data_IF_266075217120
#
_entry.id   IF_266075217120
#
_cell.length_a   1.000
_cell.length_b   1.000
_cell.length_c   1.000
_cell.angle_alpha   90.00
_cell.angle_beta   90.00
_cell.angle_gamma   90.00
#
_symmetry.space_group_name_H-M   'P 1'
#
loop_
_entity.id
_entity.type
_entity.pdbx_description
1 polymer ?
#
# COMPACT_ATOMS: atom_id res chain seq x y z
N UNK A 1 -0.49 27.31 -3.18
CA UNK A 1 -0.08 26.24 -1.98
C UNK A 1 -0.22 24.44 -2.51
N UNK A 2 -0.03 23.36 -3.29
CA UNK A 2 -0.58 22.70 -3.27
C UNK A 2 0.04 21.75 -1.26
N UNK A 3 -0.67 21.69 -0.55
CA UNK A 3 -1.34 20.80 0.17
C UNK A 3 -0.85 19.44 0.40
N UNK A 4 -0.17 18.67 0.21
CA UNK A 4 -0.09 17.04 -0.20
C UNK A 4 -0.09 16.32 1.09
N UNK A 5 -1.16 15.62 0.86
CA UNK A 5 -1.29 14.58 2.19
C UNK A 5 -0.64 13.33 1.75
N UNK A 6 -0.69 12.73 2.74
CA UNK A 6 -0.17 10.50 2.22
C UNK A 6 0.33 10.03 3.45
N UNK A 7 -0.05 8.99 3.28
CA UNK A 7 -0.19 7.25 3.88
C UNK A 7 1.09 6.60 4.00
N UNK A 8 2.41 6.68 5.12
CA UNK A 8 2.78 5.62 5.13
C UNK A 8 2.21 4.12 5.41
N UNK A 9 2.78 3.27 4.75
CA UNK A 9 2.06 1.93 4.82
C UNK A 9 4.02 0.99 5.19
N UNK A 10 3.83 0.04 6.03
CA UNK A 10 4.80 -0.48 6.72
C UNK A 10 4.85 -2.29 7.10
N UNK A 11 4.86 -2.70 6.36
CA UNK A 11 4.87 -4.42 6.12
C UNK A 11 6.41 -5.28 6.79
N UNK A 12 6.98 -4.42 7.18
CA UNK A 12 8.47 -5.10 7.51
C UNK A 12 8.17 -6.00 8.68
N UNK A 13 7.51 -5.97 9.93
CA UNK A 13 6.84 -6.96 10.16
C UNK A 13 6.23 -8.77 10.18
N UNK A 14 5.47 -8.20 8.97
CA UNK A 14 5.00 -9.39 8.22
C UNK A 14 5.38 -9.50 6.86
N UNK A 15 6.38 -10.25 6.92
CA UNK A 15 6.91 -11.49 5.33
C UNK A 15 6.58 -11.77 5.25
N UNK A 16 6.10 -12.35 3.56
CA UNK A 16 6.04 -13.62 3.30
C UNK A 16 7.05 -14.38 2.20
N UNK A 17 7.67 -15.45 3.14
CA UNK A 17 8.69 -16.19 2.20
C UNK A 17 8.28 -16.41 0.87
N UNK A 18 9.57 -16.53 -0.01
CA UNK A 18 9.20 -16.60 -1.44
C UNK A 18 8.31 -16.20 -2.15
N UNK A 19 7.48 -14.84 -2.25
CA UNK A 19 7.12 -13.75 -2.83
C UNK A 19 8.09 -13.08 -3.64
N UNK A 20 7.07 -12.73 -5.10
CA UNK A 20 8.13 -12.67 -6.17
C UNK A 20 8.00 -10.89 -6.11
N UNK A 21 7.05 -10.82 -5.80
CA UNK A 21 6.34 -8.95 -5.93
C UNK A 21 5.12 -8.94 -4.75
N UNK A 22 4.83 -7.57 -4.24
CA UNK A 22 3.47 -7.52 -3.47
C UNK A 22 2.80 -6.78 -4.68
N UNK A 23 1.32 -6.21 -4.36
CA UNK A 23 0.34 -5.46 -5.26
C UNK A 23 -0.02 -4.47 -4.13
N UNK A 24 -0.14 -3.70 -4.12
CA UNK A 24 -0.31 -2.50 -3.15
C UNK A 24 -1.69 -2.00 -3.70
N UNK A 25 -3.15 -2.17 -2.79
CA UNK A 25 -4.21 -1.78 -3.54
C UNK A 25 -4.56 -0.69 -2.23
N UNK A 26 -5.90 0.24 -2.75
CA UNK A 26 -6.37 0.85 -1.67
C UNK A 26 -7.23 1.47 -2.08
N UNK A 27 -8.77 2.09 -1.62
CA UNK A 27 -10.03 3.08 -2.20
C UNK A 27 -10.04 3.69 -0.55
N UNK A 28 -10.29 5.45 -0.95
CA UNK A 28 -10.62 5.54 -2.30
C UNK A 28 -9.23 5.19 -3.36
N UNK A 29 -9.06 5.38 -4.77
CA UNK A 29 -8.46 4.95 -5.63
C UNK A 29 -7.52 6.59 -6.03
N UNK A 30 -7.20 7.39 -5.19
CA UNK A 30 -6.43 8.44 -5.34
C UNK A 30 -5.24 8.48 -4.72
N UNK A 31 -4.07 8.82 -5.19
CA UNK A 31 -2.70 8.95 -4.76
C UNK A 31 -1.41 8.20 -5.47
N UNK A 32 -0.21 8.21 -5.18
CA UNK A 32 0.72 7.61 -5.71
C UNK A 32 1.49 7.26 -4.98
N UNK A 33 2.15 5.75 -5.58
CA UNK A 33 2.02 5.43 -6.72
C UNK A 33 0.22 4.82 -6.95
N UNK A 34 -0.02 4.57 -8.16
CA UNK A 34 -1.60 4.52 -8.04
C UNK A 34 -2.10 2.90 -7.64
N UNK A 35 -3.25 2.83 -7.48
CA UNK A 35 -4.32 1.65 -6.59
C UNK A 35 -4.00 0.35 -7.90
N UNK A 36 -3.43 -0.95 -7.00
CA UNK A 36 -2.76 -2.25 -8.25
C UNK A 36 -1.34 -2.13 -8.30
N UNK A 37 -0.30 -0.94 -8.25
CA UNK A 37 0.72 -1.27 -8.28
C UNK A 37 1.57 -2.19 -7.44
N UNK A 38 2.66 -3.07 -8.52
CA UNK A 38 3.95 -3.78 -8.44
C UNK A 38 4.80 -2.94 -7.16
N UNK A 39 4.88 -3.96 -6.08
CA UNK A 39 6.48 -3.44 -5.50
C UNK A 39 7.23 -4.92 -5.76
N UNK A 40 8.70 -4.34 -5.61
CA UNK A 40 9.79 -5.78 -5.62
C UNK A 40 9.57 -6.61 -4.30
N UNK A 41 9.32 -7.67 -4.53
CA UNK A 41 9.48 -8.83 -3.56
C UNK A 41 10.77 -8.65 -2.04
N UNK A 42 11.35 -7.27 -2.28
CA UNK A 42 12.36 -6.89 -0.92
C UNK A 42 11.65 -5.47 -0.33
N UNK A 43 10.27 -4.84 -0.58
CA UNK A 43 9.65 -3.91 -0.35
C UNK A 43 9.11 -4.32 0.59
N UNK A 44 9.22 -3.31 1.61
CA UNK A 44 9.08 -3.51 3.30
C UNK A 44 8.18 -2.45 3.73
N UNK A 45 7.70 -1.25 2.99
CA UNK A 45 7.33 -0.32 3.26
C UNK A 45 6.90 0.56 1.20
N UNK A 46 5.66 0.99 1.77
CA UNK A 46 5.58 2.33 0.86
C UNK A 46 5.03 3.20 1.67
N UNK A 47 4.68 4.29 0.20
CA UNK A 47 4.53 5.94 0.79
C UNK A 47 3.54 5.98 -0.57
N UNK A 48 2.23 6.07 0.29
CA UNK A 48 1.09 6.93 -0.95
C UNK A 48 1.56 8.46 -0.49
N UNK A 49 1.51 9.08 -1.62
CA UNK A 49 1.44 10.26 -1.78
C UNK A 49 0.03 11.03 -2.26
N UNK A 50 -0.07 12.22 -2.51
CA UNK A 50 -0.88 12.75 -3.21
C UNK A 50 -2.54 12.45 -2.76
N UNK A 51 -2.64 11.99 -1.35
CA UNK A 51 -4.08 11.49 -1.23
C UNK A 51 -4.92 12.60 -0.65
N UNK A 52 -6.04 12.25 -0.52
CA UNK A 52 -7.02 13.31 0.03
C UNK A 52 -6.98 13.32 1.46
N UNK A 53 -7.20 14.63 1.74
CA UNK A 53 -6.31 15.22 2.89
C UNK A 53 -7.73 14.86 3.97
N UNK A 54 -7.34 14.21 5.03
CA UNK A 54 -8.24 14.13 6.12
C UNK A 54 -9.40 12.74 5.74
N UNK A 55 -8.96 12.10 4.76
CA UNK A 55 -9.48 11.32 4.32
C UNK A 55 -9.54 9.43 5.05
N UNK A 56 -10.47 8.72 4.93
CA UNK A 56 -9.96 7.71 5.34
C UNK A 56 -10.17 6.90 4.08
N UNK A 57 -8.92 6.06 4.13
CA UNK A 57 -8.05 5.18 3.29
C UNK A 57 -8.28 3.66 3.46
N UNK A 58 -8.82 2.81 3.18
CA UNK A 58 -8.74 0.78 3.13
C UNK A 58 -7.79 0.84 2.37
N UNK A 59 -6.81 0.09 2.83
CA UNK A 59 -5.04 -0.31 2.37
C UNK A 59 -4.95 -1.76 2.29
N UNK A 60 -5.21 -2.26 1.43
CA UNK A 60 -4.27 -3.97 0.47
C UNK A 60 -3.49 -4.05 0.34
N UNK A 61 -2.61 -5.19 0.98
CA UNK A 61 -1.17 -5.49 0.48
C UNK A 61 -1.45 -7.27 0.46
N UNK A 62 -1.10 -7.50 -0.83
CA UNK A 62 -1.43 -9.02 -1.25
C UNK A 62 0.24 -9.18 -1.59
N UNK A 63 0.57 -10.26 -1.27
CA UNK A 63 2.52 -11.33 -1.82
C UNK A 63 1.39 -11.91 -2.97
N UNK A 64 2.29 -11.62 -4.09
CA UNK A 64 2.26 -12.15 -5.30
C UNK A 64 3.34 -13.69 -5.16
N UNK A 65 3.30 -14.92 -4.67
CA UNK A 65 3.19 -16.08 -5.44
C UNK A 65 4.14 -16.47 -6.52
N UNK A 66 5.24 -17.73 -6.10
CA UNK A 66 5.28 -18.02 -7.71
C UNK A 66 4.34 -18.76 -8.25
N UNK A 67 3.56 -19.24 -7.77
CA UNK A 67 2.43 -20.10 -8.21
C UNK A 67 1.27 -19.03 -8.99
N UNK A 68 1.40 -17.97 -8.78
CA UNK A 68 0.55 -16.85 -9.45
C UNK A 68 -0.26 -16.31 -8.25
N UNK A 69 -0.37 -17.04 -7.13
CA UNK A 69 -1.56 -16.82 -6.32
C UNK A 69 -1.33 -15.52 -5.38
N UNK A 70 -2.12 -14.76 -5.29
CA UNK A 70 -2.11 -13.45 -3.98
C UNK A 70 -2.44 -14.54 -2.61
N UNK A 71 -0.92 -13.96 -1.47
CA UNK A 71 -1.76 -13.89 -0.03
C UNK A 71 -2.00 -12.98 0.61
N UNK A 72 -2.70 -12.81 1.17
CA UNK A 72 -3.06 -11.39 2.09
C UNK A 72 -1.63 -11.25 2.97
N UNK A 73 -1.39 -10.03 3.09
CA UNK A 73 -0.07 -9.41 3.96
C UNK A 73 -0.82 -8.61 4.83
N UNK A 74 -1.50 -7.60 4.50
CA UNK A 74 -2.29 -6.41 5.49
C UNK A 74 -3.82 -6.30 4.91
N UNK A 75 -4.73 -5.36 5.53
CA UNK A 75 -5.78 -5.06 5.37
C UNK A 75 -5.69 -3.47 6.58
N UNK A 76 -5.47 -2.53 6.15
CA UNK A 76 -5.80 -1.63 7.66
C UNK A 76 -6.71 -0.29 7.11
N UNK A 77 -7.30 0.33 7.43
CA UNK A 77 -7.75 1.41 7.35
C UNK A 77 -6.86 2.90 8.47
N UNK A 78 -6.97 3.40 7.66
CA UNK A 78 -6.34 4.52 7.73
C UNK A 78 -6.63 6.09 7.50
N UNK A 79 -6.11 7.10 8.43
CA UNK A 79 -6.46 8.52 7.97
C UNK A 79 -5.81 9.10 7.88
N UNK A 80 -5.66 9.35 5.75
CA UNK A 80 -4.66 10.58 5.23
C UNK A 80 -4.45 11.55 5.90
N UNK A 81 -3.00 12.00 6.33
CA UNK A 81 -2.66 13.14 7.02
C UNK A 81 -3.19 14.61 7.28
N UNK A 82 -3.49 14.54 8.21
CA UNK A 82 -3.99 16.50 8.16
C UNK A 82 -2.83 17.17 7.82
N UNK A 83 -3.07 18.60 6.80
CA UNK A 83 -2.07 19.49 6.43
C UNK A 83 -1.60 20.36 7.78
#
# INVERSE_FOLDING_TARGET
MVCSSSILIDWSATTVPESIAYVLDYAPAVGNPPAGTSLGSSARRALISDTIPACEYTVYLSAIMPDGKRKHVIKETIYSSKF
#
